data_IF_546267631279
#
_entry.id   IF_546267631279
#
_cell.length_a   1.000
_cell.length_b   1.000
_cell.length_c   1.000
_cell.angle_alpha   90.00
_cell.angle_beta   90.00
_cell.angle_gamma   90.00
#
_symmetry.space_group_name_H-M   'P 1'
#
loop_
_entity.id
_entity.type
_entity.pdbx_description
1 polymer ?
#
# COMPACT_ATOMS: atom_id res chain seq x y z
N UNK A 1 -17.98 1.03 5.71
CA UNK A 1 -16.39 0.95 5.34
C UNK A 1 -15.68 0.32 4.51
N UNK A 2 -15.08 1.30 3.60
CA UNK A 2 -14.24 0.67 2.25
C UNK A 2 -13.37 -0.73 2.64
N UNK A 3 -13.67 -1.71 1.68
CA UNK A 3 -12.83 -3.32 1.92
C UNK A 3 -11.91 -3.63 0.58
N UNK A 4 -10.87 -2.96 0.33
CA UNK A 4 -9.76 -3.50 -0.52
C UNK A 4 -8.72 -4.43 -0.17
N UNK A 5 -8.44 -5.24 -0.90
CA UNK A 5 -7.21 -5.93 -1.47
C UNK A 5 -5.84 -5.54 -1.41
N UNK A 6 -4.81 -5.96 -0.93
CA UNK A 6 -3.36 -5.09 -1.58
C UNK A 6 -3.02 -6.60 -2.25
N UNK A 7 -2.65 -6.25 -3.54
CA UNK A 7 -1.91 -7.17 -4.16
C UNK A 7 -0.30 -6.69 -4.32
N UNK A 8 0.86 -7.50 -3.50
CA UNK A 8 2.03 -7.62 -3.40
C UNK A 8 2.42 -8.41 -4.98
N UNK A 9 2.04 -8.94 -5.70
CA UNK A 9 2.09 -9.92 -6.90
C UNK A 9 3.58 -11.10 -6.29
N UNK A 10 3.44 -11.11 -5.17
CA UNK A 10 4.76 -12.15 -5.31
C UNK A 10 4.42 -13.73 -5.85
N UNK A 11 5.40 -14.08 -6.43
CA UNK A 11 5.40 -15.22 -7.03
C UNK A 11 6.62 -16.58 -6.23
N UNK A 12 5.67 -17.71 -6.28
CA UNK A 12 6.37 -18.89 -5.15
C UNK A 12 7.11 -19.55 -5.87
N UNK A 13 8.86 -20.02 -4.88
CA UNK A 13 9.11 -20.92 -5.70
C UNK A 13 9.14 -21.87 -6.44
N UNK A 14 9.97 -22.08 -7.51
CA UNK A 14 9.19 -23.11 -8.15
C UNK A 14 8.36 -22.72 -9.47
N UNK A 15 7.87 -21.55 -9.13
CA UNK A 15 6.38 -21.02 -10.08
C UNK A 15 7.32 -20.07 -11.05
N UNK A 16 6.86 -20.02 -12.32
CA UNK A 16 7.14 -19.21 -13.36
C UNK A 16 6.53 -17.55 -13.02
N UNK A 17 7.11 -15.99 -14.17
CA UNK A 17 6.17 -15.07 -14.01
C UNK A 17 5.36 -15.24 -14.86
N UNK A 18 4.96 -15.91 -15.79
CA UNK A 18 3.59 -16.43 -16.68
C UNK A 18 2.13 -16.67 -15.50
N UNK A 19 2.94 -18.03 -14.76
CA UNK A 19 1.74 -18.07 -13.62
C UNK A 19 1.85 -16.91 -12.22
N UNK A 20 2.62 -16.43 -12.20
CA UNK A 20 2.63 -14.94 -11.06
C UNK A 20 1.36 -14.07 -11.84
N UNK A 21 1.56 -13.56 -13.25
CA UNK A 21 0.28 -12.84 -13.61
C UNK A 21 -0.80 -13.28 -13.66
N UNK A 22 -0.85 -14.78 -13.91
CA UNK A 22 -2.61 -15.47 -14.30
C UNK A 22 -3.33 -15.14 -12.75
N UNK A 23 -2.16 -15.52 -11.77
CA UNK A 23 -2.54 -15.39 -10.54
C UNK A 23 -3.12 -14.19 -10.22
N UNK A 24 -2.42 -13.00 -10.60
CA UNK A 24 -2.91 -11.63 -10.14
C UNK A 24 -4.10 -11.24 -10.96
N UNK A 25 -4.12 -11.35 -11.67
CA UNK A 25 -5.58 -11.77 -12.79
C UNK A 25 -6.74 -12.39 -12.12
N UNK A 26 -6.36 -13.66 -11.81
CA UNK A 26 -7.58 -14.23 -11.00
C UNK A 26 -7.45 -13.86 -10.13
N UNK A 27 -6.59 -13.47 -8.64
CA UNK A 27 -7.11 -12.87 -7.75
C UNK A 27 -8.19 -11.35 -7.92
N UNK A 28 -7.34 -10.58 -9.10
CA UNK A 28 -8.18 -9.27 -9.14
C UNK A 28 -9.86 -9.97 -9.51
N UNK A 29 -10.12 -10.66 -10.60
CA UNK A 29 -11.03 -10.92 -11.19
C UNK A 29 -12.19 -11.35 -9.76
N UNK A 30 -11.90 -12.42 -8.88
CA UNK A 30 -12.48 -13.07 -7.81
C UNK A 30 -12.51 -11.82 -6.84
N UNK A 31 -11.81 -10.73 -6.30
CA UNK A 31 -11.91 -9.69 -5.86
C UNK A 31 -13.70 -8.97 -5.79
N UNK A 32 -13.33 -8.63 -7.47
CA UNK A 32 -14.68 -7.78 -8.63
C UNK A 32 -15.70 -9.39 -8.41
N UNK A 33 -15.63 -10.58 -8.21
CA UNK A 33 -17.15 -11.50 -8.35
C UNK A 33 -17.59 -11.81 -6.99
N UNK A 34 -16.40 -11.46 -6.10
CA UNK A 34 -16.99 -11.18 -4.83
C UNK A 34 -17.23 -10.19 -4.28
N UNK A 35 -17.15 -8.88 -4.64
CA UNK A 35 -17.71 -7.76 -3.96
C UNK A 35 -16.86 -6.73 -3.11
N UNK A 36 -15.65 -7.01 -3.43
CA UNK A 36 -14.44 -6.37 -3.00
C UNK A 36 -14.94 -5.03 -3.77
N UNK A 37 -13.96 -3.90 -3.10
CA UNK A 37 -13.97 -2.26 -3.20
C UNK A 37 -12.82 -1.77 -4.07
N UNK A 38 -12.00 -3.01 -3.96
CA UNK A 38 -11.29 -2.80 -5.03
C UNK A 38 -9.38 -3.11 -5.15
N UNK A 39 -8.51 -3.09 -5.46
CA UNK A 39 -7.20 -3.87 -5.33
C UNK A 39 -6.33 -3.26 -4.90
N UNK A 40 -4.90 -2.97 -4.45
CA UNK A 40 -3.89 -2.13 -4.31
C UNK A 40 -3.06 -2.72 -4.93
N UNK A 41 -2.31 -2.25 -5.92
CA UNK A 41 -1.01 -3.12 -6.38
C UNK A 41 0.22 -2.16 -5.70
N UNK A 42 1.12 -3.36 -5.40
CA UNK A 42 2.28 -2.62 -4.61
C UNK A 42 3.53 -2.22 -6.09
N UNK A 43 4.22 -1.77 -5.64
CA UNK A 43 5.15 -1.20 -6.17
C UNK A 43 6.82 -1.72 -5.99
N UNK A 44 7.67 -2.77 -6.46
CA UNK A 44 8.89 -3.61 -5.86
C UNK A 44 9.55 -3.63 -7.74
N UNK A 45 10.99 -3.04 -6.89
CA UNK A 45 11.52 -3.17 -8.03
C UNK A 45 12.87 -4.06 -7.60
N UNK A 46 13.40 -4.49 -8.18
CA UNK A 46 14.82 -5.69 -7.98
C UNK A 46 14.09 -6.90 -7.40
N UNK A 47 12.72 -7.13 -7.23
CA UNK A 47 12.92 -8.18 -6.41
C UNK A 47 12.50 -9.73 -6.93
N UNK A 48 13.48 -10.19 -8.11
CA UNK A 48 13.89 -10.96 -8.38
C UNK A 48 14.25 -12.61 -7.74
N UNK A 49 13.84 -13.75 -7.77
CA UNK A 49 15.18 -14.92 -7.23
C UNK A 49 16.07 -14.64 -7.00
N UNK A 50 16.39 -14.13 -5.19
CA UNK A 50 17.98 -14.24 -4.60
C UNK A 50 18.74 -15.65 -4.78
N UNK A 51 19.97 -15.75 -5.15
CA UNK A 51 20.76 -16.63 -4.83
C UNK A 51 21.08 -16.96 -3.65
N UNK A 52 21.04 -18.33 -3.54
CA UNK A 52 21.34 -18.94 -2.29
C UNK A 52 22.71 -18.33 -1.04
N UNK A 53 23.49 -17.87 -2.16
CA UNK A 53 24.60 -16.65 -1.44
C UNK A 53 24.53 -15.29 -1.20
N UNK A 54 23.68 -14.81 -1.44
CA UNK A 54 22.96 -13.44 -1.43
C UNK A 54 22.78 -13.42 0.37
N UNK A 55 23.49 -11.93 0.61
CA UNK A 55 23.41 -11.44 1.94
C UNK A 55 21.99 -11.65 2.04
N UNK A 56 21.22 -11.30 1.93
CA UNK A 56 20.14 -11.18 2.49
C UNK A 56 18.57 -12.20 2.14
N UNK A 57 19.56 -13.28 2.09
CA UNK A 57 18.43 -14.47 1.79
C UNK A 57 17.73 -14.12 0.85
N UNK A 58 16.93 -15.30 0.81
CA UNK A 58 15.77 -15.72 -0.31
C UNK A 58 14.92 -14.44 -0.22
N UNK A 59 14.69 -13.32 -0.81
CA UNK A 59 13.85 -12.53 -0.95
C UNK A 59 12.25 -13.20 -1.56
N UNK A 60 11.16 -12.76 -1.15
CA UNK A 60 9.67 -13.33 -2.14
C UNK A 60 9.97 -12.37 -2.97
N UNK A 61 9.98 -13.22 -4.35
CA UNK A 61 10.16 -12.53 -5.78
C UNK A 61 8.66 -11.83 -6.24
N UNK A 62 8.57 -10.62 -6.95
CA UNK A 62 6.97 -10.19 -7.23
C UNK A 62 7.73 -9.77 -8.72
N UNK A 63 6.65 -9.88 -9.41
CA UNK A 63 6.38 -8.84 -10.97
C UNK A 63 5.77 -8.12 -10.59
N UNK A 64 5.59 -7.25 -9.64
CA UNK A 64 4.81 -5.66 -9.17
C UNK A 64 5.95 -4.44 -9.92
N UNK A 65 6.40 -4.55 -10.91
CA UNK A 65 7.48 -3.63 -10.77
C UNK A 65 7.07 -2.37 -11.26
N UNK A 66 5.70 -2.91 -12.44
CA UNK A 66 5.36 -1.30 -12.93
C UNK A 66 3.24 -1.69 -12.53
N UNK A 67 3.48 -1.01 -11.66
CA UNK A 67 1.50 -1.02 -10.97
C UNK A 67 1.16 -0.55 -11.83
N UNK A 68 1.17 0.62 -12.60
CA UNK A 68 0.25 1.28 -13.17
C UNK A 68 0.11 0.23 -15.15
N UNK A 69 1.47 -0.60 -15.61
CA UNK A 69 0.78 -1.04 -16.61
C UNK A 69 -0.20 -1.96 -15.98
N UNK A 70 -0.08 -3.37 -14.97
CA UNK A 70 -0.70 -3.90 -14.54
C UNK A 70 -2.24 -3.31 -13.87
N UNK A 71 -2.18 -2.43 -13.34
CA UNK A 71 -3.87 -1.69 -13.35
C UNK A 71 -4.66 -1.58 -14.56
N UNK A 72 -3.75 -1.04 -15.52
CA UNK A 72 -4.34 -1.35 -16.49
C UNK A 72 -4.96 -2.01 -17.30
N UNK A 73 -3.92 -3.27 -17.34
CA UNK A 73 -4.65 -4.96 -17.83
C UNK A 73 -5.87 -5.06 -17.07
N UNK A 74 -5.21 -4.92 -15.58
CA UNK A 74 -6.74 -4.84 -14.85
C UNK A 74 -8.09 -4.70 -14.48
N UNK A 75 -8.08 -3.15 -15.23
CA UNK A 75 -8.85 -2.18 -15.19
C UNK A 75 -9.71 -3.16 -17.14
N UNK A 76 -9.11 -3.51 -17.49
CA UNK A 76 -9.75 -4.24 -18.82
C UNK A 76 -10.40 -5.38 -18.52
N UNK A 77 -10.19 -6.24 -17.36
CA UNK A 77 -10.59 -7.04 -16.86
C UNK A 77 -12.03 -6.87 -15.96
N UNK A 78 -11.99 -5.85 -15.79
CA UNK A 78 -13.04 -5.47 -14.34
C UNK A 78 -14.35 -4.41 -14.60
N UNK A 79 -15.13 -4.47 -13.94
CA UNK A 79 -16.01 -3.26 -14.42
C UNK A 79 -16.14 -2.61 -13.59
N UNK A 80 -15.96 -3.05 -12.05
CA UNK A 80 -16.44 -2.11 -10.85
C UNK A 80 -15.17 -1.58 -9.86
N UNK A 81 -14.18 -2.89 -10.08
CA UNK A 81 -13.28 -2.71 -9.01
C UNK A 81 -12.65 -2.08 -9.24
N UNK A 82 -12.20 -0.83 -7.90
CA UNK A 82 -11.25 0.09 -7.98
C UNK A 82 -10.15 -0.45 -7.63
N UNK A 83 -8.78 0.32 -8.56
CA UNK A 83 -7.59 -0.47 -8.36
C UNK A 83 -6.85 1.17 -7.59
N UNK A 84 -6.25 0.60 -7.10
CA UNK A 84 -5.05 1.75 -6.12
C UNK A 84 -3.56 1.27 -6.67
N UNK A 85 -2.79 2.02 -6.40
CA UNK A 85 -1.70 2.02 -6.12
C UNK A 85 -1.29 2.16 -4.96
N UNK A 86 -0.14 0.86 -4.09
CA UNK A 86 -0.09 0.64 -2.84
C UNK A 86 1.17 0.91 -2.61
N UNK A 87 2.24 1.67 -3.35
CA UNK A 87 2.30 2.76 -3.88
C UNK A 87 2.75 3.20 -4.68
N UNK A 88 2.56 3.79 -5.92
CA UNK A 88 3.56 4.45 -6.58
C UNK A 88 4.59 4.98 -6.56
N UNK A 89 5.84 4.57 -6.26
CA UNK A 89 6.98 5.60 -5.88
C UNK A 89 7.93 7.12 -6.49
N UNK A 90 6.78 7.91 -6.15
CA UNK A 90 7.38 8.63 -7.11
C UNK A 90 8.66 9.45 -7.52
N UNK A 91 9.44 9.33 -6.71
CA UNK A 91 10.93 9.57 -6.88
C UNK A 91 12.06 8.32 -7.76
N UNK A 92 11.48 7.37 -7.77
CA UNK A 92 11.91 6.68 -9.08
C UNK A 92 11.74 6.81 -10.58
N UNK A 93 10.69 7.90 -10.68
CA UNK A 93 10.22 8.19 -12.18
C UNK A 93 9.86 9.28 -12.73
N UNK A 94 10.16 10.02 -13.81
CA UNK A 94 9.60 11.17 -14.27
C UNK A 94 7.96 11.59 -13.71
N UNK A 95 8.34 12.70 -13.27
CA UNK A 95 6.41 13.11 -13.28
C UNK A 95 5.77 13.36 -13.87
N UNK A 96 5.82 13.90 -15.02
CA UNK A 96 5.53 13.88 -16.20
C UNK A 96 5.03 12.72 -16.96
N UNK A 97 5.74 11.76 -17.00
CA UNK A 97 5.50 10.55 -17.56
C UNK A 97 4.35 9.94 -16.85
N UNK A 98 4.81 9.76 -15.18
CA UNK A 98 4.20 8.68 -14.46
C UNK A 98 2.49 9.63 -14.48
N UNK A 99 2.39 10.80 -14.80
CA UNK A 99 1.22 11.84 -14.99
C UNK A 99 0.42 11.09 -16.07
N UNK A 100 0.86 10.97 -17.13
CA UNK A 100 0.51 10.17 -18.43
C UNK A 100 0.16 8.90 -18.16
N UNK A 101 0.59 8.20 -17.39
CA UNK A 101 0.80 6.90 -17.24
C UNK A 101 -0.70 6.76 -16.62
N UNK A 102 -0.63 7.40 -15.00
CA UNK A 102 -2.06 7.44 -14.22
C UNK A 102 -3.06 8.34 -14.71
N UNK A 103 -2.91 9.07 -15.54
CA UNK A 103 -4.32 9.32 -16.63
C UNK A 103 -4.79 8.80 -17.23
N UNK A 104 -3.62 7.50 -18.06
CA UNK A 104 -4.09 6.59 -18.88
C UNK A 104 -4.98 5.61 -18.34
N UNK A 105 -4.43 5.27 -17.24
CA UNK A 105 -5.02 3.91 -16.22
C UNK A 105 -6.45 4.86 -16.23
N UNK A 106 -6.54 5.96 -15.84
CA UNK A 106 -7.74 6.22 -15.26
C UNK A 106 -9.10 6.58 -16.32
N UNK A 107 -8.24 6.43 -17.64
CA UNK A 107 -9.50 7.14 -18.33
C UNK A 107 -9.79 5.41 -18.78
N UNK A 108 -9.19 4.34 -19.08
CA UNK A 108 -9.46 3.12 -19.30
C UNK A 108 -10.32 2.29 -17.98
N UNK A 109 -9.88 2.73 -17.08
CA UNK A 109 -10.76 2.40 -16.05
C UNK A 109 -12.45 3.10 -15.94
N UNK A 110 -12.35 4.26 -16.42
CA UNK A 110 -13.10 4.98 -16.84
C UNK A 110 -13.71 5.74 -14.88
N UNK A 111 -12.36 6.38 -14.63
CA UNK A 111 -12.26 7.02 -13.02
C UNK A 111 -12.68 5.48 -11.93
N UNK A 112 -11.85 4.60 -12.02
CA UNK A 112 -11.68 3.91 -11.18
C UNK A 112 -10.26 3.66 -10.19
N UNK A 113 -9.16 4.27 -11.05
CA UNK A 113 -7.96 4.58 -10.29
C UNK A 113 -7.95 5.17 -9.02
N UNK A 114 -7.91 4.82 -8.12
CA UNK A 114 -7.03 5.05 -6.81
C UNK A 114 -5.53 5.55 -7.00
N UNK A 115 -4.90 6.80 -6.73
CA UNK A 115 -3.77 7.05 -7.05
C UNK A 115 -2.98 7.30 -5.84
N UNK A 116 -2.78 6.06 -5.05
CA UNK A 116 -1.77 6.27 -4.28
C UNK A 116 -0.29 6.24 -4.51
N UNK A 117 0.35 6.92 -3.34
CA UNK A 117 2.14 7.69 -3.54
C UNK A 117 2.57 7.48 -2.17
N UNK A 118 4.03 7.34 -2.95
CA UNK A 118 4.78 7.74 -1.52
C UNK A 118 6.51 7.25 -2.08
N UNK A 119 7.62 7.26 -1.27
CA UNK A 119 8.57 7.02 -1.37
C UNK A 119 9.25 6.26 -1.44
N UNK A 120 8.62 5.17 -1.20
CA UNK A 120 9.19 3.54 -0.64
C UNK A 120 10.67 3.82 0.60
N UNK A 121 10.83 2.66 1.10
CA UNK A 121 11.62 2.42 2.05
C UNK A 121 12.59 1.64 1.90
N UNK A 122 12.48 1.17 0.48
CA UNK A 122 13.74 0.42 -0.12
C UNK A 122 14.70 0.87 -0.72
N UNK A 123 15.90 1.43 -0.16
CA UNK A 123 17.17 1.97 -0.88
C UNK A 123 17.80 1.27 -1.75
N UNK A 124 17.77 -0.11 -2.42
CA UNK A 124 17.99 -0.71 -2.86
C UNK A 124 17.28 -0.40 -4.82
N UNK A 125 16.07 0.09 -4.50
CA UNK A 125 15.22 0.70 -5.22
C UNK A 125 15.98 1.63 -5.66
N UNK A 126 16.22 2.67 -5.01
CA UNK A 126 17.60 3.88 -5.11
C UNK A 126 18.46 4.09 -6.00
N UNK A 127 19.05 2.67 -5.47
CA UNK A 127 20.41 2.60 -5.96
C UNK A 127 20.70 1.91 -6.92
N UNK A 128 19.26 1.18 -7.59
CA UNK A 128 19.57 0.60 -8.96
C UNK A 128 19.18 1.53 -9.76
N UNK A 129 18.43 2.42 -9.69
CA UNK A 129 17.58 3.81 -10.62
C UNK A 129 18.88 4.56 -10.50
N UNK A 130 19.93 4.99 -9.79
CA UNK A 130 21.23 5.81 -9.51
C UNK A 130 20.27 7.31 -9.09
N UNK A 131 19.70 6.91 -8.30
CA UNK A 131 19.32 7.88 -7.81
C UNK A 131 19.02 8.16 -5.95
N UNK A 132 19.87 9.44 -5.52
CA UNK A 132 20.31 8.88 -4.02
C UNK A 132 18.76 9.12 -3.15
N UNK A 133 19.21 8.12 -1.74
CA UNK A 133 18.02 8.03 -1.09
C UNK A 133 17.62 9.42 -0.13
N UNK A 134 18.92 9.60 -0.09
CA UNK A 134 18.36 11.09 0.96
C UNK A 134 17.83 12.20 -0.48
N UNK A 135 17.75 12.45 -1.24
CA UNK A 135 16.85 13.26 -2.10
C UNK A 135 15.35 13.00 -1.83
N UNK A 136 15.07 11.50 -1.89
CA UNK A 136 13.72 10.45 -1.69
C UNK A 136 12.90 11.82 -1.87
N UNK A 137 12.48 12.74 -0.52
CA UNK A 137 11.66 13.88 -0.10
C UNK A 137 11.51 14.71 -0.58
N UNK A 138 12.37 15.14 -1.21
CA UNK A 138 12.26 16.41 -1.84
C UNK A 138 11.90 16.40 -3.27
N UNK A 139 12.28 15.25 -3.81
CA UNK A 139 11.99 14.46 -5.21
C UNK A 139 10.82 14.26 -5.02
N UNK A 140 10.20 13.68 -4.36
CA UNK A 140 8.54 13.23 -4.06
C UNK A 140 7.74 14.19 -3.89
N UNK A 141 8.10 15.47 -2.83
CA UNK A 141 7.52 16.70 -2.82
C UNK A 141 7.80 17.35 -4.49
N UNK A 142 8.51 17.39 -5.03
CA UNK A 142 8.49 18.35 -6.60
C UNK A 142 7.62 17.46 -7.42
N UNK A 143 7.82 16.13 -7.62
CA UNK A 143 7.33 15.24 -8.56
C UNK A 143 5.81 15.10 -8.21
N UNK A 144 5.42 15.27 -7.06
CA UNK A 144 3.46 15.52 -6.55
C UNK A 144 3.37 16.98 -7.48
N UNK A 145 4.15 17.78 -7.39
CA UNK A 145 3.77 19.23 -7.51
C UNK A 145 3.19 19.66 -8.91
N UNK A 146 4.26 18.48 -10.18
CA UNK A 146 3.99 18.43 -11.29
C UNK A 146 3.12 17.69 -12.03
N UNK A 147 2.91 16.64 -11.11
CA UNK A 147 1.57 15.80 -11.63
C UNK A 147 0.33 16.76 -11.34
N UNK A 148 -0.31 17.00 -10.17
CA UNK A 148 -1.14 18.12 -9.86
C UNK A 148 -0.88 18.82 -10.96
N UNK A 149 0.07 20.22 -11.14
CA UNK A 149 0.25 21.21 -12.65
C UNK A 149 -0.67 20.46 -13.98
N UNK A 150 0.18 19.25 -14.13
CA UNK A 150 -0.06 18.67 -15.04
C UNK A 150 -1.02 18.10 -15.42
N UNK A 151 -2.32 18.02 -14.35
CA UNK A 151 -3.56 17.57 -14.23
C UNK A 151 -4.94 18.88 -14.22
N UNK A 152 -4.15 19.89 -13.26
CA UNK A 152 -5.17 20.87 -13.27
C UNK A 152 -4.92 22.04 -14.33
N UNK A 153 -3.89 22.23 -14.76
CA UNK A 153 -4.06 23.43 -15.62
C UNK A 153 -4.00 22.60 -17.57
N UNK A 154 -4.23 23.32 -17.95
CA UNK A 154 -4.36 23.48 -20.02
C UNK A 154 -2.99 23.03 -20.07
N UNK A 155 -2.12 23.96 -19.70
CA UNK A 155 -0.79 23.72 -19.94
C UNK A 155 -0.14 24.85 -18.92
N UNK A 156 1.16 24.50 -18.57
CA UNK A 156 2.09 24.50 -17.38
C UNK A 156 3.61 24.36 -17.76
N UNK A 157 4.04 25.58 -16.71
CA UNK A 157 5.79 25.20 -16.59
C UNK A 157 6.19 24.51 -15.17
N UNK A 158 7.05 24.22 -15.35
CA UNK A 158 7.38 24.02 -13.76
C UNK A 158 9.60 24.35 -13.84
N UNK A 159 9.87 25.28 -12.51
CA UNK A 159 11.76 25.09 -12.68
C UNK A 159 11.59 24.46 -11.05
N UNK A 160 12.31 23.20 -11.36
CA UNK A 160 12.77 23.13 -10.02
C UNK A 160 13.65 22.53 -9.24
N UNK A 161 14.21 21.98 -9.01
CA UNK A 161 15.63 21.33 -8.36
C UNK A 161 15.63 20.59 -9.41
N UNK A 162 15.23 19.15 -9.50
CA UNK A 162 15.02 18.45 -9.62
C UNK A 162 14.98 18.04 -11.46
N UNK A 163 13.74 18.53 -11.13
CA UNK A 163 12.87 18.69 -12.99
C UNK A 163 12.91 20.23 -13.07
N UNK A 164 12.84 20.19 -14.67
CA UNK A 164 12.00 21.47 -15.32
C UNK A 164 11.54 21.38 -16.64
N UNK A 165 10.71 22.18 -17.00
CA UNK A 165 9.80 21.99 -18.31
C UNK A 165 9.01 23.58 -18.58
N UNK A 166 8.82 23.83 -19.80
CA UNK A 166 8.34 24.98 -20.26
C UNK A 166 7.00 24.79 -21.36
N UNK A 167 5.82 25.36 -20.87
CA UNK A 167 4.49 25.33 -21.87
C UNK A 167 4.68 24.18 -22.32
N UNK A 168 4.08 22.88 -20.89
CA UNK A 168 3.70 21.60 -21.67
C UNK A 168 2.21 21.50 -21.24
N UNK A 169 1.71 20.82 -22.60
CA UNK A 169 0.72 20.30 -22.25
C UNK A 169 0.58 18.52 -22.11
N UNK A 170 -0.03 18.46 -20.84
CA UNK A 170 -0.34 16.79 -20.82
C UNK A 170 -1.51 16.40 -20.99
N UNK A 171 -1.57 14.83 -21.96
CA UNK A 171 -2.43 14.31 -22.22
C UNK A 171 -2.41 12.82 -22.53
N UNK A 172 -3.39 11.93 -21.69
CA UNK A 172 -4.08 12.11 -21.42
C UNK A 172 -4.55 12.94 -20.34
N UNK A 173 -5.89 13.86 -20.17
CA UNK A 173 -6.16 14.26 -18.98
C UNK A 173 -6.80 13.20 -18.13
N UNK A 174 -7.10 13.11 -17.09
CA UNK A 174 -7.94 12.45 -15.90
C UNK A 174 -9.32 11.99 -16.14
N UNK A 175 -10.00 11.24 -16.17
CA UNK A 175 -11.04 11.04 -16.15
C UNK A 175 -12.11 11.92 -15.09
N UNK A 176 -11.47 11.45 -13.91
CA UNK A 176 -12.12 11.95 -12.79
C UNK A 176 -11.43 13.51 -12.37
N UNK A 177 -12.78 13.90 -12.01
CA UNK A 177 -12.77 15.71 -11.85
C UNK A 177 -12.47 16.21 -10.23
N UNK A 178 -11.38 17.01 -10.10
CA UNK A 178 -10.31 17.58 -10.81
C UNK A 178 -9.24 16.53 -11.04
N UNK A 179 -8.85 15.31 -10.65
CA UNK A 179 -7.92 14.50 -11.05
C UNK A 179 -8.23 13.43 -9.83
N UNK A 180 -8.08 11.76 -10.43
CA UNK A 180 -8.08 10.69 -9.65
C UNK A 180 -7.75 10.96 -7.88
N UNK A 181 -8.38 10.40 -7.06
CA UNK A 181 -8.40 10.69 -5.47
C UNK A 181 -7.00 10.33 -5.31
N UNK A 182 -6.32 11.46 -4.58
CA UNK A 182 -4.93 10.92 -3.88
C UNK A 182 -4.56 10.52 -2.83
N UNK A 183 -3.50 9.30 -2.44
CA UNK A 183 -3.43 8.51 -0.95
C UNK A 183 -2.24 8.54 -1.06
N UNK A 184 -1.87 8.94 0.32
CA UNK A 184 -0.31 8.89 0.43
C UNK A 184 -0.03 8.06 1.64
N UNK A 185 1.04 7.11 1.28
CA UNK A 185 1.38 6.43 2.43
C UNK A 185 2.47 6.93 3.54
N UNK A 186 1.80 6.77 4.75
CA UNK A 186 2.00 7.64 5.84
C UNK A 186 2.98 6.58 6.86
N UNK A 187 4.09 6.04 6.81
CA UNK A 187 4.84 5.37 7.52
C UNK A 187 5.57 5.59 8.60
N UNK A 188 6.08 7.40 8.35
CA UNK A 188 6.89 7.84 9.65
C UNK A 188 6.03 9.51 10.18
N UNK A 189 6.12 9.49 11.11
CA UNK A 189 5.31 10.64 12.06
C UNK A 189 5.59 11.82 11.18
N UNK A 190 6.39 12.37 10.73
CA UNK A 190 5.90 14.29 10.09
C UNK A 190 5.42 13.63 8.78
N UNK A 191 4.97 12.48 8.13
CA UNK A 191 4.50 12.51 6.94
C UNK A 191 3.10 12.57 7.73
N UNK A 192 2.32 12.48 8.22
CA UNK A 192 1.00 12.47 8.47
C UNK A 192 0.36 14.65 8.78
N UNK A 193 0.92 15.19 9.42
CA UNK A 193 0.61 16.58 9.32
C UNK A 193 0.84 17.21 7.79
N UNK A 194 2.20 16.72 7.31
CA UNK A 194 2.43 16.95 6.04
C UNK A 194 1.11 16.86 4.99
N UNK A 195 0.67 15.68 5.10
CA UNK A 195 -0.27 14.64 4.09
C UNK A 195 -1.67 15.97 4.64
N UNK A 196 -1.98 15.80 5.60
CA UNK A 196 -3.26 16.61 6.52
C UNK A 196 -3.20 18.05 5.62
N UNK A 197 -2.28 19.00 5.63
CA UNK A 197 -2.24 20.26 5.15
C UNK A 197 -2.11 19.97 3.41
N UNK A 198 -2.08 19.12 2.73
CA UNK A 198 -1.90 19.13 1.37
C UNK A 198 -3.86 18.77 1.54
N UNK A 199 -4.11 18.30 1.75
CA UNK A 199 -5.93 18.08 2.02
C UNK A 199 -5.94 16.45 1.16
N UNK A 200 -4.89 15.78 1.20
CA UNK A 200 -5.22 14.17 0.54
C UNK A 200 -5.59 13.42 1.46
N UNK A 201 -6.09 12.47 0.90
CA UNK A 201 -5.91 10.94 1.92
C UNK A 201 -4.65 10.16 2.49
N UNK A 202 -5.28 9.27 3.45
CA UNK A 202 -3.96 8.69 3.93
C UNK A 202 -3.88 7.21 4.14
N UNK A 203 -2.67 6.24 3.82
CA UNK A 203 -2.78 5.07 4.08
C UNK A 203 -1.51 5.05 5.05
N UNK A 204 -2.02 4.34 5.98
CA UNK A 204 -1.06 3.59 7.21
C UNK A 204 -1.22 1.75 6.95
N UNK A 205 -0.14 1.28 8.35
CA UNK A 205 -0.62 0.23 8.56
C UNK A 205 0.18 0.42 10.14
N UNK A 206 0.11 -0.88 10.81
CA UNK A 206 0.45 -1.34 11.50
C UNK A 206 2.16 -2.20 11.73
N UNK A 207 2.73 -2.35 10.50
CA UNK A 207 3.98 -3.20 10.12
C UNK A 207 5.09 -1.73 11.37
N UNK A 208 5.01 -0.56 10.98
CA UNK A 208 5.88 0.16 11.71
C UNK A 208 5.56 0.79 12.98
N UNK A 209 4.42 1.09 12.85
CA UNK A 209 3.39 1.41 14.58
C UNK A 209 2.59 1.05 15.48
N UNK A 210 2.61 0.90 16.39
CA UNK A 210 1.55 0.30 16.92
C UNK A 210 -0.12 1.05 17.40
N UNK A 211 -0.85 0.66 17.47
CA UNK A 211 -2.54 1.18 17.59
C UNK A 211 -2.11 2.96 17.94
N UNK A 212 -1.63 2.59 19.60
CA UNK A 212 -1.19 4.11 20.18
C UNK A 212 -1.01 5.19 19.01
N UNK A 213 0.06 4.53 18.35
CA UNK A 213 1.01 5.58 17.79
C UNK A 213 0.31 6.05 16.49
N UNK A 214 -0.66 4.94 15.91
CA UNK A 214 -1.38 5.46 14.88
C UNK A 214 -2.25 6.40 15.12
N UNK A 215 -2.76 6.00 16.34
CA UNK A 215 -4.14 7.61 16.67
C UNK A 215 -3.36 8.26 16.92
N UNK A 216 -2.11 8.49 17.34
CA UNK A 216 -1.71 10.10 17.24
C UNK A 216 -1.41 10.74 16.46
N UNK A 217 -0.55 9.91 15.47
CA UNK A 217 -0.13 10.52 14.29
C UNK A 217 -1.77 10.96 13.38
N UNK A 218 -2.74 10.09 13.53
CA UNK A 218 -4.16 10.76 13.00
C UNK A 218 -4.86 11.88 13.09
N UNK A 219 -4.14 11.87 14.37
CA UNK A 219 -4.56 13.61 15.24
C UNK A 219 -4.02 14.31 14.71
N UNK A 220 -2.79 14.17 14.95
CA UNK A 220 -1.96 15.14 13.79
C UNK A 220 -2.11 15.39 12.48
N UNK A 221 -2.72 14.18 11.86
CA UNK A 221 -2.95 14.84 10.33
C UNK A 221 -4.34 15.47 10.12
N UNK A 222 -5.59 15.16 11.47
CA UNK A 222 -6.80 15.70 11.23
C UNK A 222 -6.39 17.36 11.40
N UNK A 223 -5.75 17.39 12.62
CA UNK A 223 -5.26 19.08 13.13
C UNK A 223 -4.50 19.74 12.27
N UNK A 224 -3.51 19.13 11.30
CA UNK A 224 -3.44 19.34 10.13
C UNK A 224 -4.17 20.30 8.97
N UNK A 225 -5.14 18.81 8.71
CA UNK A 225 -6.03 19.16 7.84
C UNK A 225 -6.92 20.52 8.00
N UNK A 226 -7.75 20.30 9.12
CA UNK A 226 -8.77 21.25 9.61
C UNK A 226 -7.91 22.86 9.42
N UNK A 227 -6.57 22.85 10.21
CA UNK A 227 -5.62 24.26 10.27
C UNK A 227 -5.69 24.63 9.00
N UNK A 228 -5.81 23.91 7.67
CA UNK A 228 -5.04 23.88 6.65
C UNK A 228 -6.25 24.82 5.59
N UNK A 229 -7.54 24.59 6.56
CA UNK A 229 -8.97 24.95 6.07
C UNK A 229 -9.98 23.64 4.73
N UNK A 230 -8.97 22.46 4.89
CA UNK A 230 -9.55 21.29 4.18
C UNK A 230 -10.81 20.90 4.95
N UNK A 231 -12.11 20.52 4.59
CA UNK A 231 -13.46 19.84 4.90
C UNK A 231 -13.35 18.80 5.27
N UNK A 232 -13.88 18.17 6.39
CA UNK A 232 -13.68 17.23 6.86
C UNK A 232 -12.56 16.18 7.33
N UNK A 233 -13.08 15.30 8.04
CA UNK A 233 -11.56 14.21 8.67
C UNK A 233 -10.72 13.83 7.74
N UNK A 234 -10.66 13.60 6.24
CA UNK A 234 -10.15 13.09 5.63
C UNK A 234 -10.75 11.99 5.36
N UNK A 235 -9.82 10.94 4.68
CA UNK A 235 -10.31 9.52 4.36
C UNK A 235 -8.68 8.79 4.72
N UNK A 236 -8.80 7.57 5.79
CA UNK A 236 -7.70 6.84 6.03
C UNK A 236 -8.18 5.17 6.45
N UNK A 237 -7.29 5.05 5.21
CA UNK A 237 -7.26 3.59 5.03
C UNK A 237 -6.02 3.03 5.54
N UNK A 238 -6.33 1.62 6.35
CA UNK A 238 -5.34 0.67 6.99
C UNK A 238 -4.86 -0.38 6.19
N UNK A 239 -3.80 -0.55 5.70
CA UNK A 239 -3.25 -2.04 5.35
C UNK A 239 -2.56 -2.41 6.69
N UNK A 240 -3.87 -3.75 6.67
CA UNK A 240 -3.46 -4.62 7.48
C UNK A 240 -3.58 -6.36 7.06
N UNK A 241 -2.84 -7.29 7.73
CA UNK A 241 -2.82 -8.71 7.37
C UNK A 241 -4.07 -9.09 8.10
N UNK A 242 -4.56 -9.67 7.21
CA UNK A 242 -5.76 -10.53 7.52
C UNK A 242 -6.01 -11.60 6.97
N UNK A 243 -6.55 -13.00 7.62
CA UNK A 243 -6.98 -14.10 7.04
C UNK A 243 -8.06 -14.83 7.86
N UNK A 244 -8.86 -15.22 7.08
CA UNK A 244 -10.40 -15.52 7.29
C UNK A 244 -10.85 -17.40 7.54
N UNK A 245 -10.52 -17.98 8.03
CA UNK A 245 -10.97 -19.75 8.25
C UNK A 245 -12.31 -19.51 8.68
N UNK A 246 -12.42 -20.90 8.71
CA UNK A 246 -14.18 -21.54 8.91
C UNK A 246 -13.53 -21.94 10.81
N UNK A 247 -12.46 -22.15 10.98
CA UNK A 247 -12.35 -22.31 12.72
C UNK A 247 -10.67 -21.28 12.97
N UNK A 248 -11.49 -21.36 14.46
CA UNK A 248 -10.26 -20.04 15.07
C UNK A 248 -8.65 -20.86 14.52
N UNK A 249 -8.93 -22.04 15.07
CA UNK A 249 -7.90 -22.79 14.96
C UNK A 249 -6.56 -22.90 13.86
N UNK A 250 -7.67 -22.95 12.61
CA UNK A 250 -7.37 -23.19 10.86
C UNK A 250 -7.01 -21.37 11.30
N UNK A 251 -7.67 -20.48 11.15
CA UNK A 251 -7.29 -19.28 10.92
C UNK A 251 -5.62 -18.09 11.93
N UNK A 252 -5.70 -19.27 12.95
CA UNK A 252 -4.20 -18.97 13.92
C UNK A 252 -3.13 -20.14 13.27
N UNK A 253 -3.00 -21.40 13.04
CA UNK A 253 -2.02 -21.83 12.17
C UNK A 253 -1.82 -21.98 11.00
N UNK A 254 -2.79 -22.01 10.02
CA UNK A 254 -2.27 -21.90 8.77
C UNK A 254 -1.40 -20.93 8.25
N UNK A 255 -1.80 -19.53 8.86
CA UNK A 255 -0.53 -18.44 8.30
C UNK A 255 0.28 -18.71 8.94
N UNK A 256 0.88 -19.09 9.76
CA UNK A 256 1.94 -18.54 10.86
C UNK A 256 3.23 -18.50 10.72
N UNK A 257 3.62 -19.76 10.10
CA UNK A 257 5.32 -19.94 9.85
C UNK A 257 5.44 -18.84 8.56
N UNK A 258 4.06 -18.50 7.65
CA UNK A 258 4.71 -17.29 6.63
C UNK A 258 4.40 -16.14 7.13
N UNK A 259 3.73 -15.93 7.94
CA UNK A 259 3.79 -14.36 9.21
C UNK A 259 4.73 -14.52 9.80
N UNK A 260 4.98 -15.29 10.54
CA UNK A 260 6.74 -14.74 11.28
C UNK A 260 7.76 -14.91 10.22
N UNK A 261 8.08 -15.13 9.35
CA UNK A 261 8.88 -15.11 8.05
C UNK A 261 8.90 -13.74 7.59
N UNK A 262 7.54 -13.37 7.33
CA UNK A 262 7.83 -12.13 7.10
C UNK A 262 8.18 -11.15 7.79
N UNK A 263 7.73 -10.78 9.01
CA UNK A 263 8.30 -10.49 10.46
C UNK A 263 9.75 -9.87 10.51
N UNK A 264 10.43 -11.58 10.51
CA UNK A 264 11.67 -11.62 10.42
C UNK A 264 12.47 -10.86 9.37
N UNK A 265 11.89 -11.15 8.20
CA UNK A 265 12.36 -10.17 7.31
C UNK A 265 12.32 -8.59 6.72
N UNK A 266 11.37 -8.38 7.82
CA UNK A 266 11.05 -7.14 7.83
C UNK A 266 12.17 -6.39 8.97
N UNK A 267 12.11 -7.00 10.06
CA UNK A 267 13.35 -7.00 11.02
C UNK A 267 14.26 -6.63 10.41
N UNK A 268 14.86 -7.42 9.75
CA UNK A 268 16.27 -7.95 8.80
C UNK A 268 16.80 -6.68 7.90
N UNK A 269 15.41 -6.11 7.05
CA UNK A 269 15.05 -5.01 5.99
C UNK A 269 15.69 -3.96 7.05
N UNK A 270 14.54 -3.87 8.20
CA UNK A 270 15.10 -1.95 8.71
C UNK A 270 16.94 -2.27 9.08
N UNK A 271 17.32 -3.43 9.94
CA UNK A 271 18.60 -3.35 10.53
C UNK A 271 19.32 -2.98 9.24
N UNK A 272 19.43 -3.58 7.79
CA UNK A 272 20.17 -3.19 7.02
C UNK A 272 20.12 -1.96 6.48
N UNK A 273 18.95 -1.55 5.81
CA UNK A 273 18.24 0.12 5.32
C UNK A 273 18.81 1.16 6.08
N UNK A 274 19.44 0.75 7.53
CA UNK A 274 19.64 2.13 8.73
C UNK A 274 21.13 2.35 8.55
N UNK A 275 21.86 1.31 7.46
CA UNK A 275 23.40 2.20 6.97
C UNK A 275 23.39 3.15 5.83
N UNK A 276 21.97 3.05 5.37
CA UNK A 276 21.94 3.72 4.16
C UNK A 276 21.07 4.68 3.82
N UNK A 277 20.73 5.35 5.21
CA UNK A 277 19.57 6.65 5.70
C UNK A 277 20.80 7.56 6.19
N UNK A 278 20.49 8.62 6.55
CA UNK A 278 21.10 9.68 7.43
C UNK A 278 20.86 9.51 8.92
N UNK A 279 21.24 10.06 9.53
CA UNK A 279 22.28 9.42 11.53
C UNK A 279 20.71 9.11 12.28
N UNK A 280 19.67 10.00 12.14
CA UNK A 280 18.22 10.13 12.93
C UNK A 280 17.29 8.90 12.22
N UNK A 281 17.18 9.10 10.92
CA UNK A 281 16.60 7.98 10.47
C UNK A 281 17.34 6.72 10.62
N UNK A 282 18.64 6.22 10.94
CA UNK A 282 18.87 5.22 11.05
C UNK A 282 18.90 4.54 12.35
N UNK A 283 18.92 5.25 13.71
CA UNK A 283 18.79 4.87 14.85
C UNK A 283 17.41 4.29 14.84
N UNK A 284 16.12 5.15 14.45
CA UNK A 284 14.96 4.95 14.27
C UNK A 284 14.57 3.71 13.70
N UNK A 285 14.83 3.07 12.65
CA UNK A 285 14.89 1.56 12.07
C UNK A 285 15.64 0.71 12.26
N UNK A 286 17.05 1.02 13.09
CA UNK A 286 17.77 -0.03 14.15
C UNK A 286 16.37 -0.46 15.37
N UNK A 287 16.12 0.60 15.96
CA UNK A 287 14.97 0.37 16.98
C UNK A 287 14.07 -0.22 16.66
N UNK A 288 13.12 -0.02 15.34
CA UNK A 288 12.31 -0.60 14.72
C UNK A 288 12.48 -2.45 14.28
N UNK A 289 13.56 -2.38 13.57
CA UNK A 289 14.25 -3.76 13.51
C UNK A 289 14.40 -4.79 14.68
N UNK A 290 14.83 -4.00 15.93
CA UNK A 290 15.22 -4.82 17.31
C UNK A 290 13.88 -5.29 17.83
N UNK A 291 12.71 -3.85 17.56
CA UNK A 291 11.56 -4.69 18.46
C UNK A 291 10.91 -5.57 17.31
N UNK A 292 11.00 -5.52 15.99
CA UNK A 292 10.57 -6.77 15.00
C UNK A 292 10.93 -8.32 15.51
N UNK A 293 12.30 -7.86 15.88
CA UNK A 293 12.85 -9.14 15.68
C UNK A 293 12.84 -9.90 17.23
N UNK A 294 12.01 -9.27 17.79
CA UNK A 294 11.21 -9.67 19.74
C UNK A 294 10.04 -10.55 19.35
N UNK A 295 9.11 -10.24 18.49
CA UNK A 295 8.01 -10.13 18.41
C UNK A 295 7.68 -11.32 18.33
N UNK A 296 6.89 -12.30 18.94
CA UNK A 296 5.94 -13.38 19.12
C UNK A 296 4.95 -13.47 18.35
N UNK A 297 4.59 -14.67 17.80
CA UNK A 297 3.33 -14.99 17.11
C UNK A 297 1.64 -14.22 17.81
N UNK A 298 1.76 -14.72 19.45
CA UNK A 298 0.75 -13.95 19.77
C UNK A 298 0.44 -12.49 19.94
N UNK A 299 1.65 -12.02 20.31
CA UNK A 299 1.91 -10.58 19.93
C UNK A 299 1.41 -10.00 18.93
N UNK A 300 1.76 -10.56 17.26
CA UNK A 300 1.30 -10.57 16.40
C UNK A 300 -0.22 -10.39 15.93
N UNK A 301 -0.86 -11.70 16.64
CA UNK A 301 -2.03 -11.75 16.36
C UNK A 301 -3.21 -10.76 17.26
N UNK A 302 -2.32 -10.11 18.62
CA UNK A 302 -2.91 -9.29 19.27
C UNK A 302 -2.75 -8.17 19.24
N UNK A 303 -1.96 -7.59 18.60
CA UNK A 303 -1.62 -6.13 18.38
C UNK A 303 -1.39 -5.79 16.92
N UNK A 304 -1.53 -6.98 15.72
CA UNK A 304 -1.08 -6.44 14.68
C UNK A 304 -1.91 -6.93 13.63
N UNK A 305 -2.49 -8.27 13.84
CA UNK A 305 -3.45 -8.89 12.66
C UNK A 305 -4.51 -8.86 12.81
N UNK A 306 -5.52 -9.16 11.71
CA UNK A 306 -6.65 -9.62 12.04
C UNK A 306 -6.96 -11.00 11.72
N UNK A 307 -6.87 -11.96 12.14
CA UNK A 307 -6.95 -13.49 12.06
C UNK A 307 -8.06 -14.01 13.09
N UNK A 308 -8.76 -14.64 12.26
CA UNK A 308 -9.70 -15.29 12.88
C UNK A 308 -11.09 -16.14 11.84
N UNK A 309 -12.02 -16.32 12.37
CA UNK A 309 -13.54 -16.61 11.98
C UNK A 309 -13.70 -14.95 11.50
N UNK A 310 -14.90 -15.39 11.01
CA UNK A 310 -15.63 -14.11 10.21
C UNK A 310 -16.02 -13.19 10.90
N UNK A 311 -16.25 -13.52 12.20
CA UNK A 311 -16.81 -12.96 13.76
C UNK A 311 -15.98 -12.23 14.38
N UNK A 312 -14.59 -13.10 14.38
CA UNK A 312 -13.49 -12.72 14.92
C UNK A 312 -13.03 -11.21 14.12
N UNK A 313 -12.89 -11.68 13.40
CA UNK A 313 -12.11 -10.63 12.62
C UNK A 313 -13.54 -8.99 11.80
N UNK A 314 -14.84 -9.09 11.76
CA UNK A 314 -15.18 -8.29 11.83
C UNK A 314 -15.42 -7.35 13.20
N UNK A 315 -15.50 -7.90 14.66
CA UNK A 315 -14.72 -7.80 15.88
C UNK A 315 -13.93 -6.70 15.44
N UNK A 316 -12.73 -7.33 15.50
CA UNK A 316 -11.78 -6.71 15.39
C UNK A 316 -11.50 -5.27 14.34
N UNK A 317 -11.74 -5.99 13.32
CA UNK A 317 -11.50 -4.29 12.25
C UNK A 317 -12.65 -3.15 12.94
N UNK A 318 -13.83 -3.87 13.55
CA UNK A 318 -14.61 -2.58 13.96
C UNK A 318 -14.10 -1.86 15.16
N UNK A 319 -13.26 -2.49 15.68
CA UNK A 319 -12.67 -2.23 17.46
C UNK A 319 -11.75 -1.24 16.28
N UNK A 320 -10.48 -1.34 15.38
CA UNK A 320 -9.61 -0.47 14.91
C UNK A 320 -10.64 0.31 13.99
N UNK A 321 -11.67 0.36 13.77
CA UNK A 321 -12.41 2.06 13.11
C UNK A 321 -12.92 2.81 13.98
N UNK A 322 -13.49 1.95 15.20
CA UNK A 322 -13.68 2.98 16.35
C UNK A 322 -12.55 3.79 17.17
N UNK A 323 -11.49 2.66 17.70
CA UNK A 323 -10.21 3.29 18.04
C UNK A 323 -9.80 4.54 17.20
N UNK A 324 -9.22 4.50 16.14
CA UNK A 324 -8.34 5.22 15.16
C UNK A 324 -9.49 6.36 14.17
N UNK A 325 -10.72 5.98 13.84
CA UNK A 325 -11.53 6.55 12.91
C UNK A 325 -11.56 5.90 11.28
N UNK A 326 -11.38 4.85 11.17
CA UNK A 326 -11.07 4.28 9.63
C UNK A 326 -12.31 4.43 8.79
N UNK A 327 -11.95 4.98 7.44
CA UNK A 327 -12.92 4.61 6.22
C UNK A 327 -13.04 3.56 5.55
N UNK A 328 -11.51 2.88 5.86
CA UNK A 328 -11.63 1.41 4.70
C UNK A 328 -10.50 0.69 5.37
N UNK A 329 -10.27 -0.35 5.06
CA UNK A 329 -9.06 -1.12 4.99
C UNK A 329 -8.53 -1.64 4.06
N UNK A 330 -7.47 -1.90 3.72
CA UNK A 330 -6.68 -2.70 2.77
C UNK A 330 -6.18 -4.03 3.12
N UNK A 331 -6.85 -5.22 2.65
CA UNK A 331 -6.36 -6.37 3.77
C UNK A 331 -5.03 -7.06 2.68
N UNK A 332 -3.98 -7.78 3.47
CA UNK A 332 -3.10 -8.53 2.76
C UNK A 332 -3.57 -9.89 3.33
N UNK A 333 -3.82 -10.96 2.48
CA UNK A 333 -4.25 -12.21 2.72
C UNK A 333 -2.87 -13.32 2.76
N UNK A 334 -1.75 -12.63 2.13
CA UNK A 334 -0.72 -13.96 1.84
C UNK A 334 0.51 -12.98 2.20
N UNK A 335 0.37 -13.04 3.92
CA UNK A 335 1.62 -12.20 4.66
C UNK A 335 3.09 -13.18 4.33
N UNK A 336 3.73 -12.79 3.39
CA UNK A 336 5.00 -13.90 4.04
C UNK A 336 5.41 -14.35 2.27
N UNK A 337 4.31 -14.28 1.78
CA UNK A 337 4.05 -15.16 0.13
C UNK A 337 4.04 -16.87 0.28
N UNK A 338 3.72 -17.41 1.15
CA UNK A 338 3.97 -18.58 1.63
C UNK A 338 2.49 -19.48 1.98
N UNK A 339 1.70 -19.34 2.19
CA UNK A 339 0.30 -19.72 2.37
C UNK A 339 -0.29 -19.98 0.91
N UNK A 340 -0.60 -21.75 0.55
CA UNK A 340 -1.10 -21.96 -0.03
C UNK A 340 -1.96 -21.19 -1.10
N UNK A 341 -2.56 -21.24 -2.21
CA UNK A 341 -3.04 -20.63 -2.82
C UNK A 341 -4.94 -20.40 -2.57
N UNK A 342 -4.78 -21.55 -2.74
CA UNK A 342 -6.41 -22.63 -2.22
C UNK A 342 -6.95 -21.54 -0.88
N UNK A 343 -6.08 -21.62 -0.09
CA UNK A 343 -6.20 -21.26 1.08
C UNK A 343 -6.34 -19.88 1.20
N UNK A 344 -5.90 -19.05 0.42
CA UNK A 344 -5.53 -17.55 0.14
C UNK A 344 -6.55 -17.17 -0.49
N UNK A 345 -7.25 -18.41 -1.54
CA UNK A 345 -8.65 -17.60 -2.26
C UNK A 345 -9.26 -18.06 -1.28
N UNK A 346 -9.70 -18.73 -0.35
CA UNK A 346 -10.61 -18.86 0.56
C UNK A 346 -10.94 -17.94 1.51
N UNK A 347 -9.86 -17.05 1.93
CA UNK A 347 -9.86 -16.57 2.66
C UNK A 347 -10.08 -15.26 2.55
N UNK A 348 -9.89 -15.01 1.42
CA UNK A 348 -10.35 -13.75 0.50
C UNK A 348 -11.91 -13.58 -0.09
N UNK A 349 -11.99 -14.95 -0.34
CA UNK A 349 -13.91 -15.22 -0.56
C UNK A 349 -14.69 -15.11 0.93
N UNK A 350 -14.10 -15.68 1.89
CA UNK A 350 -15.19 -15.68 3.33
C UNK A 350 -14.78 -14.16 3.58
N UNK A 351 -13.99 -13.28 3.62
CA UNK A 351 -13.61 -12.00 3.79
C UNK A 351 -14.55 -11.18 3.31
N UNK A 352 -14.85 -11.15 1.63
CA UNK A 352 -15.48 -10.52 1.05
C UNK A 352 -16.72 -10.69 1.07
N UNK A 353 -17.62 -12.06 1.36
CA UNK A 353 -18.71 -12.63 1.53
C UNK A 353 -19.24 -12.32 2.97
N UNK A 354 -18.82 -12.83 4.36
CA UNK A 354 -18.59 -12.69 5.21
C UNK A 354 -18.59 -11.62 6.23
N UNK A 355 -17.27 -10.78 5.94
CA UNK A 355 -17.04 -9.52 6.96
C UNK A 355 -17.33 -8.54 6.13
N UNK A 356 -17.05 -7.96 4.78
CA UNK A 356 -16.68 -6.97 4.46
C UNK A 356 -18.45 -6.63 3.92
N UNK A 357 -19.40 -7.29 3.95
CA UNK A 357 -20.68 -6.84 3.97
C UNK A 357 -20.83 -5.84 5.57
N UNK A 358 -20.50 -6.99 6.61
CA UNK A 358 -21.04 -6.26 8.13
C UNK A 358 -20.39 -5.16 8.29
N UNK A 359 -18.68 -4.77 7.92
CA UNK A 359 -18.34 -3.61 8.10
C UNK A 359 -19.06 -2.64 7.31
N UNK A 360 -19.71 -2.78 6.23
CA UNK A 360 -20.54 -1.39 5.33
C UNK A 360 -21.87 -0.82 6.35
N UNK A 361 -22.47 -1.90 6.70
CA UNK A 361 -23.37 -1.78 7.76
C UNK A 361 -23.29 -1.02 9.13
N UNK A 362 -22.79 -1.06 9.62
CA UNK A 362 -22.01 -0.60 11.00
C UNK A 362 -20.92 0.46 10.81
N UNK A 363 -21.05 1.11 9.39
CA UNK A 363 -20.53 2.45 9.08
C UNK A 363 -21.62 3.43 8.96
N UNK A 364 -22.73 2.98 8.79
CA UNK A 364 -24.24 4.25 9.11
C UNK A 364 -24.99 3.74 10.24
N UNK A 365 -24.74 3.38 11.38
CA UNK A 365 -25.40 3.73 12.69
C UNK A 365 -23.78 4.49 13.16
#
# INVERSE_FOLDING_TARGET
MYAGLVMECDYREGRTQEEAFAEAFSIAEIAEDHGLDGVWLAERHFAGPRRPTDPMGAGIPSIASVPLVLASAIAARTTRLRIGTGVSVLPLCHPIRLAEEAATVDQVSRGRLDFGVGRSGFARAYAGYGIPYNESRERFQESLEIILKAWNNERFSHTGTYFSCDDLAVIPRPYQKPHPPIWVAATTQDTFPLVGRMGFSVVTGLRGFDIPQVARNLTLYRTARQEAGHAGNGNVYIRIPVYVAETAEQARSEPEESTLRAYRRMADTFARSAAEVGATASEERLQRGARLAQVTYDDLLRDRLAYGTPDMVVERLSQLRDQIGLSGVIIESNVGGRIPLERVLNSIRLFAQEVAPRLRVLSHS
#
